data_IF_644429423585
#
_entry.id   IF_644429423585
#
_cell.length_a   1.000
_cell.length_b   1.000
_cell.length_c   1.000
_cell.angle_alpha   90.00
_cell.angle_beta   90.00
_cell.angle_gamma   90.00
#
_symmetry.space_group_name_H-M   'P 1'
#
loop_
_entity.id
_entity.type
_entity.pdbx_description
1 polymer ?
#
# COMPACT_ATOMS: atom_id res chain seq x y z
N UNK A 1 1.46 -15.13 0.59
CA UNK A 1 2.48 -14.86 -0.24
C UNK A 1 3.81 -16.01 -0.04
N UNK A 2 3.97 -15.54 -1.44
CA UNK A 2 5.09 -17.17 -1.68
C UNK A 2 6.81 -16.44 -1.36
N UNK A 3 7.05 -17.73 -0.66
CA UNK A 3 8.94 -16.92 -0.02
C UNK A 3 9.60 -16.46 -1.16
N UNK A 4 10.31 -15.44 -0.94
CA UNK A 4 11.42 -14.81 -1.77
C UNK A 4 12.21 -15.92 -2.75
N UNK A 5 12.90 -16.68 -1.81
CA UNK A 5 14.01 -17.99 -2.39
C UNK A 5 12.82 -18.71 -3.50
N UNK A 6 11.57 -19.52 -3.22
CA UNK A 6 10.79 -19.75 -4.03
C UNK A 6 10.95 -18.74 -5.74
N UNK A 7 10.51 -17.75 -5.16
CA UNK A 7 10.25 -16.93 -6.17
C UNK A 7 11.57 -17.16 -7.46
N UNK A 8 12.40 -16.32 -6.56
CA UNK A 8 13.96 -16.44 -7.31
C UNK A 8 13.96 -17.78 -7.74
N UNK A 9 13.68 -18.81 -7.28
CA UNK A 9 14.48 -20.10 -7.64
C UNK A 9 13.64 -20.74 -8.86
N UNK A 10 12.34 -19.93 -9.03
CA UNK A 10 11.42 -20.10 -10.07
C UNK A 10 12.11 -19.76 -11.37
N UNK A 11 12.09 -17.84 -11.11
CA UNK A 11 12.58 -16.89 -12.48
C UNK A 11 13.76 -17.26 -12.94
N UNK A 12 15.04 -18.32 -12.19
CA UNK A 12 16.39 -18.64 -12.80
C UNK A 12 16.34 -20.06 -12.89
N UNK A 13 15.24 -20.71 -12.66
CA UNK A 13 14.95 -22.02 -13.66
C UNK A 13 14.03 -21.78 -15.07
N UNK A 14 13.52 -20.76 -14.99
CA UNK A 14 12.22 -20.32 -15.39
C UNK A 14 12.29 -19.17 -16.22
N UNK A 15 13.28 -18.54 -16.70
CA UNK A 15 12.97 -17.39 -17.16
C UNK A 15 11.98 -16.83 -18.38
N UNK A 16 11.37 -15.98 -18.02
CA UNK A 16 10.13 -15.55 -19.19
C UNK A 16 10.59 -14.75 -20.18
N UNK A 17 11.69 -14.56 -20.48
CA UNK A 17 12.38 -14.05 -21.84
C UNK A 17 12.67 -15.61 -22.56
N UNK A 18 12.48 -16.33 -21.83
CA UNK A 18 12.78 -18.03 -23.36
C UNK A 18 14.09 -18.41 -22.95
N UNK A 19 14.87 -17.60 -22.53
CA UNK A 19 16.59 -18.11 -22.17
C UNK A 19 16.81 -18.96 -21.12
N UNK A 20 17.42 -20.36 -21.25
CA UNK A 20 18.00 -21.42 -20.41
C UNK A 20 18.05 -20.87 -19.15
N UNK A 21 18.27 -21.85 -18.50
CA UNK A 21 18.44 -21.22 -16.83
C UNK A 21 19.34 -20.49 -16.42
N UNK A 22 19.58 -19.71 -15.54
CA UNK A 22 20.16 -18.24 -14.82
C UNK A 22 20.89 -19.50 -13.78
N UNK A 23 22.50 -19.34 -14.00
CA UNK A 23 23.26 -19.57 -12.89
C UNK A 23 23.70 -17.90 -11.98
N UNK A 24 24.38 -18.43 -10.76
CA UNK A 24 24.13 -17.57 -9.75
C UNK A 24 25.32 -16.50 -10.42
N UNK A 25 26.26 -16.80 -11.14
CA UNK A 25 27.58 -16.14 -11.77
C UNK A 25 26.81 -15.61 -12.96
N UNK A 26 25.86 -16.40 -14.06
CA UNK A 26 25.80 -15.35 -14.86
C UNK A 26 24.75 -14.05 -14.34
N UNK A 27 23.75 -14.59 -13.54
CA UNK A 27 22.78 -13.99 -12.99
C UNK A 27 22.99 -12.51 -12.28
N UNK A 28 24.48 -12.47 -11.59
CA UNK A 28 25.54 -11.45 -10.86
C UNK A 28 26.28 -10.55 -12.27
N UNK A 29 26.13 -11.42 -12.93
CA UNK A 29 27.07 -10.66 -14.27
C UNK A 29 26.19 -9.55 -14.57
N UNK A 30 24.93 -9.93 -15.18
CA UNK A 30 23.94 -9.25 -15.55
C UNK A 30 23.37 -8.15 -14.64
N UNK A 31 23.15 -8.47 -13.10
CA UNK A 31 23.29 -7.36 -12.55
C UNK A 31 24.17 -6.17 -12.45
N UNK A 32 25.76 -6.59 -12.46
CA UNK A 32 26.57 -5.98 -12.64
C UNK A 32 26.76 -5.04 -14.04
N UNK A 33 26.36 -6.02 -14.89
CA UNK A 33 25.84 -5.35 -16.37
C UNK A 33 24.88 -3.85 -16.49
N UNK A 34 23.78 -4.06 -15.52
CA UNK A 34 22.50 -3.08 -15.17
C UNK A 34 23.19 -2.05 -14.32
N UNK A 35 24.75 -2.20 -13.31
CA UNK A 35 25.35 -1.12 -12.84
C UNK A 35 24.86 -1.34 -10.89
N UNK A 36 24.43 -2.95 -10.96
CA UNK A 36 24.06 -3.15 -9.84
C UNK A 36 25.07 -3.69 -8.46
N UNK A 37 24.87 -3.84 -8.07
CA UNK A 37 26.18 -4.61 -7.08
C UNK A 37 25.90 -5.80 -5.95
N UNK A 38 25.49 -6.81 -6.95
CA UNK A 38 25.26 -7.94 -6.09
C UNK A 38 26.05 -9.44 -6.67
N UNK A 39 27.24 -9.77 -5.38
CA UNK A 39 27.74 -10.82 -5.75
C UNK A 39 27.32 -12.51 -5.64
N UNK A 40 27.60 -13.10 -6.92
CA UNK A 40 27.00 -14.32 -6.71
C UNK A 40 26.95 -15.59 -5.36
N UNK A 41 27.75 -15.37 -4.70
CA UNK A 41 27.63 -15.83 -3.27
C UNK A 41 26.61 -15.46 -2.15
N UNK A 42 26.34 -14.15 -2.69
CA UNK A 42 24.88 -13.89 -1.92
C UNK A 42 23.50 -13.83 -2.52
N UNK A 43 23.60 -14.22 -3.78
CA UNK A 43 22.82 -14.79 -4.28
C UNK A 43 22.77 -16.00 -4.04
N UNK A 44 23.33 -16.85 -3.84
CA UNK A 44 23.17 -18.46 -3.23
C UNK A 44 22.57 -18.42 -2.12
N UNK A 45 22.90 -17.02 -1.29
CA UNK A 45 22.79 -17.19 -0.01
C UNK A 45 20.77 -17.48 0.06
N UNK A 46 20.36 -16.45 -1.24
CA UNK A 46 19.14 -16.01 -1.24
C UNK A 46 18.39 -17.18 -1.50
N UNK A 47 19.09 -17.96 -2.78
CA UNK A 47 18.25 -18.87 -3.58
C UNK A 47 18.26 -20.16 -2.12
N UNK A 48 19.30 -20.28 -1.66
CA UNK A 48 19.05 -21.30 -0.17
C UNK A 48 18.56 -21.07 0.53
N UNK A 49 17.51 -19.69 0.98
CA UNK A 49 16.44 -19.32 2.01
C UNK A 49 17.77 -19.29 3.00
N UNK A 50 19.08 -18.93 3.21
CA UNK A 50 19.86 -18.83 4.23
C UNK A 50 19.46 -17.08 4.15
N UNK A 51 19.95 -16.36 3.92
CA UNK A 51 19.42 -15.32 3.45
C UNK A 51 18.06 -14.49 2.91
N UNK A 52 17.03 -14.00 3.74
CA UNK A 52 15.43 -13.91 3.12
C UNK A 52 14.69 -12.97 3.36
N UNK A 53 15.94 -11.48 3.68
CA UNK A 53 15.88 -10.07 3.66
C UNK A 53 16.51 -9.39 3.34
N UNK A 54 16.49 -8.76 1.77
CA UNK A 54 17.12 -8.69 0.77
C UNK A 54 16.72 -6.95 1.11
N UNK A 55 17.58 -6.26 0.54
CA UNK A 55 17.12 -4.82 0.45
C UNK A 55 16.37 -4.42 -1.32
N UNK A 56 15.62 -3.44 -1.08
CA UNK A 56 14.80 -2.94 -1.88
C UNK A 56 15.44 -2.97 -3.12
N UNK A 57 16.66 -2.10 -3.05
CA UNK A 57 17.39 -2.00 -4.10
C UNK A 57 18.05 -3.71 -4.72
N UNK A 58 18.35 -4.81 -3.84
CA UNK A 58 18.44 -6.12 -4.04
C UNK A 58 17.66 -6.83 -4.82
N UNK A 59 16.30 -6.47 -4.62
CA UNK A 59 15.29 -7.00 -5.41
C UNK A 59 14.82 -6.19 -6.35
N UNK A 60 14.73 -5.16 -7.28
CA UNK A 60 15.01 -4.53 -8.43
C UNK A 60 16.24 -4.66 -9.07
N UNK A 61 17.36 -4.74 -8.66
CA UNK A 61 18.61 -5.69 -9.32
C UNK A 61 18.45 -6.64 -9.71
N UNK A 62 17.90 -7.50 -9.09
CA UNK A 62 17.48 -9.00 -9.44
C UNK A 62 16.48 -8.96 -10.25
N UNK A 63 15.17 -8.40 -10.01
CA UNK A 63 14.35 -8.31 -10.66
C UNK A 63 14.55 -7.96 -12.70
N UNK A 64 15.53 -6.75 -12.81
CA UNK A 64 15.97 -5.80 -13.58
C UNK A 64 16.69 -6.76 -14.66
N UNK A 65 17.44 -7.86 -13.79
CA UNK A 65 18.42 -8.48 -14.69
C UNK A 65 17.46 -10.18 -14.98
N UNK A 66 16.88 -10.04 -14.29
CA UNK A 66 15.70 -11.22 -15.10
C UNK A 66 14.34 -10.95 -15.84
N UNK A 67 14.90 -9.51 -16.37
CA UNK A 67 13.47 -9.16 -16.63
C UNK A 67 12.82 -9.14 -16.83
N UNK A 68 12.17 -8.76 -15.33
CA UNK A 68 10.71 -8.78 -14.82
C UNK A 68 10.57 -7.63 -13.78
N UNK A 69 9.90 -7.58 -13.34
CA UNK A 69 9.01 -6.08 -12.59
C UNK A 69 8.92 -7.02 -11.30
N UNK A 70 9.83 -6.35 -10.29
CA UNK A 70 10.10 -6.50 -8.88
C UNK A 70 9.19 -6.30 -8.04
N UNK A 71 7.46 -6.29 -8.15
CA UNK A 71 6.56 -6.46 -7.47
C UNK A 71 6.42 -8.14 -7.52
N UNK A 72 6.93 -8.71 -8.37
CA UNK A 72 6.80 -9.99 -8.23
C UNK A 72 6.99 -11.26 -7.16
N UNK A 73 8.42 -10.07 -6.49
CA UNK A 73 8.86 -10.65 -5.37
C UNK A 73 8.08 -10.51 -4.15
N UNK A 74 7.37 -9.76 -4.21
CA UNK A 74 6.02 -9.16 -3.26
C UNK A 74 4.38 -9.68 -3.63
N UNK A 75 4.38 -10.45 -4.56
CA UNK A 75 3.01 -10.88 -5.13
C UNK A 75 2.05 -10.12 -6.09
N UNK A 76 2.91 -9.00 -6.20
CA UNK A 76 2.41 -8.44 -7.44
C UNK A 76 2.78 -9.05 -9.01
N UNK A 77 2.50 -7.72 -10.05
CA UNK A 77 2.54 -8.40 -11.74
C UNK A 77 4.01 -8.87 -11.68
N UNK A 78 4.62 -9.31 -12.79
CA UNK A 78 5.64 -9.48 -13.60
C UNK A 78 6.23 -8.63 -14.41
N UNK A 79 5.45 -8.78 -14.90
CA UNK A 79 5.71 -8.14 -16.55
C UNK A 79 6.40 -6.59 -16.22
N UNK A 80 7.44 -6.67 -16.84
CA UNK A 80 7.87 -5.19 -17.14
C UNK A 80 7.92 -4.16 -18.36
N UNK A 81 6.84 -3.05 -17.61
CA UNK A 81 6.80 -2.14 -18.89
C UNK A 81 8.31 -2.06 -19.86
N UNK A 82 8.38 -1.64 -20.92
CA UNK A 82 9.75 -1.48 -21.68
C UNK A 82 9.97 0.01 -20.96
N UNK A 83 9.73 0.69 -20.89
CA UNK A 83 9.97 2.59 -20.49
C UNK A 83 10.17 2.41 -18.85
N UNK A 84 9.64 1.38 -18.31
CA UNK A 84 9.34 1.47 -16.77
C UNK A 84 10.77 1.31 -16.28
N UNK A 85 11.23 1.98 -14.71
CA UNK A 85 12.41 1.98 -14.05
C UNK A 85 12.13 1.88 -12.88
N UNK A 86 11.62 0.58 -12.35
CA UNK A 86 10.71 0.64 -10.93
C UNK A 86 11.60 0.27 -9.98
N UNK A 87 11.19 0.70 -8.76
CA UNK A 87 12.36 1.54 -7.43
C UNK A 87 11.08 1.58 -6.58
N UNK A 88 12.02 1.99 -5.43
CA UNK A 88 11.34 2.41 -3.78
C UNK A 88 10.23 3.72 -4.23
N UNK A 89 9.03 3.76 -3.68
CA UNK A 89 8.18 4.78 -4.35
C UNK A 89 8.44 6.09 -2.79
N UNK A 90 9.49 6.70 -3.13
CA UNK A 90 9.55 7.96 -1.78
C UNK A 90 8.38 8.48 -1.20
N UNK A 91 7.20 8.53 -2.10
CA UNK A 91 5.99 8.95 -1.11
C UNK A 91 4.76 8.13 -0.62
N UNK A 92 5.41 6.62 -0.89
CA UNK A 92 4.50 5.83 -0.91
C UNK A 92 4.01 5.50 0.90
N UNK A 93 5.12 5.99 1.70
CA UNK A 93 5.05 5.57 3.65
C UNK A 93 4.40 6.98 3.80
N UNK A 94 4.50 7.99 3.02
CA UNK A 94 3.85 9.27 3.57
C UNK A 94 2.44 9.33 3.40
N UNK A 95 2.05 8.67 2.12
CA UNK A 95 0.97 8.74 2.01
C UNK A 95 -0.01 7.61 2.43
N UNK A 96 0.68 6.52 2.81
CA UNK A 96 -0.18 5.22 3.97
C UNK A 96 0.17 6.36 5.23
N UNK A 97 0.73 7.05 5.42
CA UNK A 97 0.69 7.33 7.18
C UNK A 97 -0.49 8.72 7.15
N UNK A 98 -0.87 9.50 6.07
CA UNK A 98 -1.84 10.30 5.98
C UNK A 98 -3.71 9.76 5.65
N UNK A 99 -3.32 8.77 5.17
CA UNK A 99 -4.75 8.42 4.73
C UNK A 99 -4.92 6.74 5.32
N UNK A 100 -4.47 6.62 6.04
CA UNK A 100 -4.69 5.14 6.71
C UNK A 100 -4.23 5.10 8.45
N UNK A 101 -5.49 5.69 8.99
CA UNK A 101 -5.26 5.85 10.64
C UNK A 101 -6.91 5.35 10.45
N UNK A 102 -7.30 5.21 12.19
CA UNK A 102 -8.76 5.06 12.43
C UNK A 102 -9.22 6.32 12.71
N UNK A 103 -10.74 6.23 12.64
CA UNK A 103 -11.27 7.32 12.46
C UNK A 103 -11.60 8.43 13.54
N UNK A 104 -11.32 7.58 14.63
CA UNK A 104 -11.42 8.50 16.00
C UNK A 104 -9.96 9.34 16.54
N UNK A 105 -9.62 9.36 15.59
CA UNK A 105 -7.99 10.19 15.93
C UNK A 105 -7.06 10.30 14.52
N UNK A 106 -5.91 11.33 14.91
CA UNK A 106 -5.24 11.46 13.52
C UNK A 106 -4.07 10.38 13.18
N UNK A 107 -3.41 10.58 12.18
CA UNK A 107 -2.52 9.72 11.58
C UNK A 107 -1.56 9.17 12.71
N UNK A 108 -0.75 7.48 12.85
CA UNK A 108 -0.11 7.48 13.11
C UNK A 108 1.39 7.78 13.69
N UNK A 109 1.54 7.79 14.89
CA UNK A 109 3.04 8.44 15.23
C UNK A 109 4.02 6.82 14.63
N UNK A 110 5.34 7.72 14.24
CA UNK A 110 6.33 6.55 14.06
C UNK A 110 6.51 5.53 14.96
N UNK A 111 6.94 5.92 16.33
CA UNK A 111 6.63 5.34 17.56
C UNK A 111 5.35 4.01 17.45
N UNK A 112 4.24 4.44 17.42
CA UNK A 112 3.17 3.28 17.20
C UNK A 112 3.42 2.66 15.88
N UNK A 113 3.83 3.17 14.58
CA UNK A 113 3.94 2.01 14.00
C UNK A 113 5.01 1.38 14.01
N UNK A 114 6.55 1.09 14.44
CA UNK A 114 7.58 0.95 15.12
C UNK A 114 7.27 -0.27 16.00
N UNK A 115 6.44 0.01 17.08
CA UNK A 115 5.91 -0.56 18.00
C UNK A 115 4.89 -1.52 17.02
N UNK A 116 4.06 -1.54 16.35
CA UNK A 116 3.57 -2.56 15.79
C UNK A 116 3.68 -3.46 15.06
N UNK A 117 4.41 -3.24 14.41
CA UNK A 117 5.69 -3.83 13.60
C UNK A 117 6.66 -4.71 14.21
N UNK A 118 7.11 -4.36 14.94
CA UNK A 118 8.28 -5.04 15.82
C UNK A 118 7.03 -5.91 16.75
N UNK A 119 6.02 -5.99 16.78
CA UNK A 119 5.18 -6.75 18.33
C UNK A 119 5.31 -7.76 17.94
N UNK A 120 4.72 -8.64 16.81
CA UNK A 120 4.83 -9.93 16.54
C UNK A 120 6.64 -10.58 16.08
N UNK A 121 7.30 -9.91 15.66
CA UNK A 121 8.62 -10.47 15.62
C UNK A 121 8.44 -11.27 14.22
N UNK A 122 7.24 -11.08 13.21
CA UNK A 122 7.57 -11.75 11.86
C UNK A 122 7.97 -10.62 11.14
N UNK A 123 8.25 -9.62 10.99
CA UNK A 123 8.98 -8.65 10.21
C UNK A 123 10.53 -8.45 10.84
N UNK A 124 10.80 -9.31 11.74
CA UNK A 124 11.85 -8.36 12.56
C UNK A 124 11.77 -7.12 13.12
N UNK A 125 12.27 -6.53 13.62
CA UNK A 125 12.25 -4.96 14.57
C UNK A 125 12.95 -4.02 13.31
N UNK A 126 12.22 -3.10 13.61
CA UNK A 126 12.46 -1.42 12.96
C UNK A 126 11.88 -0.37 13.81
N UNK A 127 12.86 0.44 13.83
CA UNK A 127 12.68 1.55 14.40
C UNK A 127 12.12 2.99 14.35
N UNK A 128 11.51 3.47 15.08
CA UNK A 128 10.94 5.26 14.72
C UNK A 128 11.32 5.74 13.89
N UNK A 129 13.26 5.78 14.21
CA UNK A 129 14.14 6.71 13.78
C UNK A 129 14.17 6.61 12.54
N UNK A 130 14.29 5.03 11.61
CA UNK A 130 14.27 4.47 10.30
C UNK A 130 13.35 5.08 9.60
N UNK A 131 11.64 5.01 10.49
CA UNK A 131 10.80 4.76 10.02
C UNK A 131 10.29 6.73 9.78
N UNK A 132 11.11 7.77 10.35
CA UNK A 132 11.30 9.08 10.16
C UNK A 132 12.34 9.59 9.02
N UNK A 133 13.20 8.42 9.31
CA UNK A 133 14.20 8.59 7.55
C UNK A 133 13.46 8.34 6.35
N UNK A 134 12.38 7.16 6.48
CA UNK A 134 11.20 6.99 5.25
C UNK A 134 10.95 7.72 5.05
N UNK A 135 9.76 8.19 5.67
CA UNK A 135 9.27 9.55 5.42
C UNK A 135 9.75 10.92 5.08
N UNK A 136 10.96 11.08 5.12
CA UNK A 136 11.68 12.32 5.12
C UNK A 136 12.30 12.36 3.41
N UNK A 137 12.42 10.94 3.55
CA UNK A 137 13.14 10.22 2.30
C UNK A 137 14.88 10.37 2.44
N UNK A 138 15.15 10.27 3.55
CA UNK A 138 16.78 10.36 3.92
C UNK A 138 17.33 9.00 3.93
N UNK A 139 16.19 8.23 3.79
CA UNK A 139 16.86 6.78 3.62
C UNK A 139 15.99 6.11 2.17
N UNK A 140 15.81 5.25 1.45
CA UNK A 140 15.00 5.07 0.40
C UNK A 140 15.56 3.33 -0.11
N UNK A 141 16.04 2.85 0.40
CA UNK A 141 16.37 1.67 0.24
C UNK A 141 15.97 0.76 1.74
N UNK A 142 15.14 0.27 1.75
CA UNK A 142 14.07 -0.46 3.05
C UNK A 142 14.26 -1.91 2.62
N UNK A 143 14.60 -2.95 3.92
CA UNK A 143 14.84 -4.37 3.78
C UNK A 143 13.48 -4.59 3.53
N UNK A 144 13.24 -6.13 2.74
CA UNK A 144 11.89 -7.28 2.19
C UNK A 144 10.52 -6.62 3.19
N UNK A 145 11.32 -7.60 4.91
CA UNK A 145 10.87 -7.42 6.35
C UNK A 145 10.21 -6.17 6.26
N UNK A 146 10.73 -5.06 6.25
CA UNK A 146 10.33 -3.64 6.51
C UNK A 146 9.21 -3.50 5.65
N UNK A 147 9.74 -3.85 4.62
CA UNK A 147 8.70 -3.09 3.22
C UNK A 147 7.00 -3.73 4.04
N UNK A 148 7.08 -5.37 4.30
CA UNK A 148 6.37 -5.87 4.38
C UNK A 148 5.36 -5.97 5.69
N UNK A 149 6.13 -5.43 6.92
CA UNK A 149 5.99 -5.02 7.95
C UNK A 149 4.88 -3.60 7.61
N UNK A 150 5.79 -2.09 7.20
CA UNK A 150 4.65 -1.33 6.67
C UNK A 150 3.28 -1.52 5.91
N UNK A 151 3.87 -2.80 4.98
CA UNK A 151 2.39 -3.14 4.31
C UNK A 151 1.16 -4.34 5.01
N UNK A 152 1.73 -4.83 5.75
CA UNK A 152 1.17 -5.61 7.17
C UNK A 152 0.43 -4.58 8.23
N UNK A 153 1.52 -3.75 8.37
CA UNK A 153 0.04 -2.63 9.53
C UNK A 153 -0.49 -1.37 8.99
N UNK A 154 -0.43 -1.15 7.33
CA UNK A 154 -1.61 -0.29 6.50
C UNK A 154 -2.53 -1.11 6.14
N UNK A 155 -2.51 -2.76 6.14
CA UNK A 155 -3.56 -3.10 5.62
C UNK A 155 -3.36 -3.26 4.02
N UNK A 156 -2.27 -2.47 3.35
CA UNK A 156 -1.74 -2.40 1.88
C UNK A 156 -1.79 -3.70 1.17
N UNK A 157 -1.43 -3.41 0.21
CA UNK A 157 -0.69 -4.60 -1.21
C UNK A 157 1.02 -4.04 -0.73
N UNK A 158 2.00 -5.39 -0.13
CA UNK A 158 3.32 -5.12 -0.87
C UNK A 158 3.76 -4.43 -1.77
N UNK A 159 3.39 -4.81 -2.86
CA UNK A 159 3.74 -4.54 -3.97
C UNK A 159 3.59 -2.82 -4.26
N UNK A 160 2.85 -2.54 -3.43
CA UNK A 160 2.15 -0.62 -3.75
C UNK A 160 3.64 0.31 -3.64
N UNK A 161 4.72 -0.53 -2.22
CA UNK A 161 5.76 0.20 -2.63
C UNK A 161 6.84 0.06 -4.14
N UNK A 162 6.41 -0.25 -4.86
CA UNK A 162 7.45 -0.62 -5.92
C UNK A 162 6.94 -0.91 -7.34
N UNK A 163 5.32 -1.00 -7.18
CA UNK A 163 4.60 -1.09 -8.46
C UNK A 163 3.56 0.57 -9.01
N UNK A 164 4.24 1.12 -9.61
CA UNK A 164 3.39 2.49 -10.09
C UNK A 164 2.10 2.98 -10.88
N UNK A 165 1.71 1.24 -11.31
CA UNK A 165 0.20 1.24 -11.68
C UNK A 165 -0.44 0.50 -10.80
N UNK A 166 -0.02 0.28 -10.00
CA UNK A 166 -0.93 -0.54 -8.46
C UNK A 166 -0.80 0.68 -7.75
N UNK A 167 -0.02 1.68 -7.63
CA UNK A 167 0.10 2.67 -6.42
C UNK A 167 -0.58 3.93 -7.29
N UNK A 168 -0.99 4.08 -8.08
CA UNK A 168 -1.79 4.94 -9.42
C UNK A 168 -3.16 5.16 -8.84
N UNK A 169 -3.54 3.66 -8.85
CA UNK A 169 -5.05 3.27 -8.47
C UNK A 169 -5.15 3.45 -7.27
N UNK A 170 -4.35 2.81 -6.35
CA UNK A 170 -4.84 3.06 -4.85
C UNK A 170 -4.57 4.73 -3.99
N UNK A 171 -3.42 5.52 -5.06
CA UNK A 171 -3.33 6.35 -4.54
C UNK A 171 -4.61 7.58 -4.97
N UNK A 172 -5.40 6.79 -6.05
CA UNK A 172 -6.87 7.77 -6.70
C UNK A 172 -7.75 7.05 -5.62
N UNK A 173 -8.09 6.32 -5.57
CA UNK A 173 -9.06 5.69 -3.96
C UNK A 173 -9.09 6.17 -2.99
N UNK A 174 -7.52 6.31 -2.22
CA UNK A 174 -6.85 7.13 -1.28
C UNK A 174 -7.43 8.52 -0.72
N UNK A 175 -7.50 9.25 -2.54
CA UNK A 175 -7.91 10.76 -2.83
C UNK A 175 -9.05 10.76 -2.27
N UNK A 176 -10.06 9.89 -2.97
CA UNK A 176 -11.30 9.89 -3.02
C UNK A 176 -11.95 9.49 -1.46
N UNK A 177 -11.20 8.94 -0.44
CA UNK A 177 -11.32 8.56 0.52
C UNK A 177 -11.03 9.38 1.47
N UNK A 178 -9.80 10.30 1.44
CA UNK A 178 -9.72 11.22 2.03
C UNK A 178 -10.39 12.73 2.10
N UNK A 179 -11.23 12.71 0.86
CA UNK A 179 -12.09 13.82 0.24
C UNK A 179 -13.40 13.39 1.35
N UNK A 180 -13.56 11.79 1.25
CA UNK A 180 -15.03 11.71 2.16
C UNK A 180 -14.76 11.72 3.54
N UNK A 181 -13.60 11.86 3.73
CA UNK A 181 -13.49 12.04 5.11
C UNK A 181 -13.78 13.47 5.96
N UNK A 182 -13.00 14.51 4.99
CA UNK A 182 -13.40 15.92 5.09
C UNK A 182 -14.70 16.26 5.50
N UNK A 183 -15.30 15.15 4.81
CA UNK A 183 -16.70 15.62 4.22
C UNK A 183 -17.23 14.95 5.44
N UNK A 184 -17.02 13.97 6.41
CA UNK A 184 -17.31 13.41 7.92
C UNK A 184 -17.99 12.60 7.57
N UNK A 185 -18.13 12.16 6.32
CA UNK A 185 -18.70 10.62 6.03
C UNK A 185 -18.31 9.67 6.47
N UNK A 186 -17.14 9.08 7.02
CA UNK A 186 -16.42 8.32 7.67
C UNK A 186 -16.88 8.15 9.18
N UNK A 187 -16.89 9.62 9.78
CA UNK A 187 -17.50 9.32 11.05
C UNK A 187 -18.72 9.03 11.05
N UNK A 188 -19.50 9.61 10.17
CA UNK A 188 -21.20 9.33 10.11
C UNK A 188 -21.47 7.89 9.95
N UNK A 189 -20.78 7.14 9.27
CA UNK A 189 -21.43 5.63 8.83
C UNK A 189 -20.57 5.00 10.18
N UNK A 190 -19.52 5.07 10.34
CA UNK A 190 -18.84 4.48 12.05
C UNK A 190 -20.22 4.42 13.31
N UNK A 191 -20.27 6.04 13.07
CA UNK A 191 -21.74 5.92 14.17
C UNK A 191 -22.83 5.52 13.92
N UNK A 192 -23.13 5.65 12.53
CA UNK A 192 -24.70 4.84 12.31
C UNK A 192 -24.37 3.18 12.20
N UNK A 193 -23.08 2.38 12.12
CA UNK A 193 -22.73 1.33 12.32
C UNK A 193 -23.17 0.73 13.43
N UNK A 194 -22.23 1.48 14.45
CA UNK A 194 -22.79 1.25 15.95
C UNK A 194 -24.20 1.41 16.58
N UNK A 195 -24.57 2.10 16.20
CA UNK A 195 -25.96 2.67 16.26
C UNK A 195 -27.38 2.23 15.75
N UNK A 196 -27.07 1.08 14.74
CA UNK A 196 -28.27 0.55 13.52
C UNK A 196 -29.19 -0.26 14.05
N UNK A 197 -28.66 -0.80 15.44
CA UNK A 197 -29.63 -1.77 15.87
C UNK A 197 -30.66 -0.59 17.03
N UNK A 198 -30.15 0.87 17.09
CA UNK A 198 -30.98 1.61 17.61
C UNK A 198 -32.33 2.33 16.65
N UNK A 199 -31.70 2.01 14.93
CA UNK A 199 -32.53 3.23 14.40
C UNK A 199 -33.76 1.97 13.91
N UNK A 200 -34.44 2.82 13.71
CA UNK A 200 -35.87 1.92 13.42
C UNK A 200 -35.55 1.82 11.60
N UNK A 201 -36.17 0.68 11.23
CA UNK A 201 -36.23 0.51 9.48
C UNK A 201 -36.28 1.93 8.63
N UNK A 202 -37.39 2.82 9.19
CA UNK A 202 -37.88 3.74 8.57
C UNK A 202 -36.54 4.80 8.61
N UNK A 203 -36.21 4.78 9.97
CA UNK A 203 -35.21 5.82 10.68
C UNK A 203 -33.62 5.35 9.09
N UNK A 204 -33.49 4.41 8.75
CA UNK A 204 -32.79 3.69 7.92
C UNK A 204 -32.53 4.49 6.95
N UNK A 205 -33.69 4.20 6.06
CA UNK A 205 -34.37 4.22 5.04
C UNK A 205 -34.17 5.48 4.69
N UNK A 206 -34.82 6.88 5.53
CA UNK A 206 -34.55 8.03 5.33
C UNK A 206 -32.92 8.18 5.22
N UNK A 207 -32.06 8.39 6.04
CA UNK A 207 -30.53 7.96 6.28
C UNK A 207 -29.68 7.99 4.84
N UNK A 208 -30.81 6.76 4.42
CA UNK A 208 -29.70 6.24 2.86
C UNK A 208 -29.94 7.32 1.61
N UNK A 209 -31.46 7.24 1.99
CA UNK A 209 -32.76 8.56 0.91
C UNK A 209 -31.62 10.13 1.36
N UNK A 210 -31.40 10.44 1.91
CA UNK A 210 -31.24 11.80 2.20
C UNK A 210 -29.61 12.09 1.83
N UNK A 211 -28.63 10.95 1.94
CA UNK A 211 -27.54 10.61 1.23
C UNK A 211 -27.35 10.84 0.40
N UNK A 212 -28.28 9.79 -0.67
CA UNK A 212 -28.81 9.80 -1.87
C UNK A 212 -29.12 10.88 -2.91
N UNK A 213 -30.30 11.73 -2.47
CA UNK A 213 -30.42 13.13 -2.81
C UNK A 213 -28.99 13.89 -2.37
N UNK A 214 -28.50 14.26 -1.51
CA UNK A 214 -27.52 15.26 -1.17
C UNK A 214 -26.12 15.05 -2.60
N UNK A 215 -26.31 13.87 -3.01
CA UNK A 215 -25.28 13.52 -4.22
C UNK A 215 -25.68 13.41 -5.29
N UNK A 216 -26.69 13.23 -5.69
CA UNK A 216 -27.63 13.86 -7.32
C UNK A 216 -27.75 14.78 -7.54
N UNK A 217 -28.24 15.65 -6.42
CA UNK A 217 -28.30 16.94 -6.65
C UNK A 217 -27.60 18.28 -6.27
N UNK A 218 -27.27 17.73 -5.00
CA UNK A 218 -26.05 18.76 -4.49
C UNK A 218 -26.70 20.19 -3.60
N UNK A 219 -28.21 19.87 -3.33
CA UNK A 219 -28.90 20.50 -2.02
C UNK A 219 -28.59 19.42 -0.70
N UNK A 220 -28.66 20.35 0.32
CA UNK A 220 -28.50 19.78 1.76
C UNK A 220 -29.89 19.29 1.96
N UNK A 221 -29.73 17.92 3.28
CA UNK A 221 -30.36 17.17 3.34
C UNK A 221 -31.56 18.34 3.91
N UNK A 222 -32.97 18.38 3.57
CA UNK A 222 -34.27 19.17 4.10
C UNK A 222 -35.14 17.76 4.73
N UNK A 223 -34.89 18.22 6.18
CA UNK A 223 -35.97 17.15 7.10
C UNK A 223 -37.45 17.94 6.55
N UNK A 224 -38.46 16.73 6.23
CA UNK A 224 -40.18 17.12 5.99
C UNK A 224 -40.75 17.81 7.22
N UNK A 225 -40.40 18.36 8.25
CA UNK A 225 -40.99 19.46 8.64
C UNK A 225 -40.66 20.11 8.53
N UNK A 226 -39.79 20.74 7.65
CA UNK A 226 -39.17 22.19 7.07
C UNK A 226 -40.12 22.88 6.01
N UNK A 227 -40.97 21.85 5.02
CA UNK A 227 -41.71 22.29 4.43
C UNK A 227 -43.17 22.85 4.82
N UNK A 228 -43.27 23.24 6.06
CA UNK A 228 -44.51 24.44 6.20
C UNK A 228 -43.94 25.98 6.80
N UNK A 229 -43.15 26.89 6.05
CA UNK A 229 -42.99 27.96 6.57
C UNK A 229 -42.77 29.06 5.31
N UNK A 230 -43.27 28.78 4.23
CA UNK A 230 -43.52 29.78 3.32
C UNK A 230 -44.64 29.65 2.93
N UNK A 231 -46.00 30.16 3.10
CA UNK A 231 -47.09 30.82 2.73
C UNK A 231 -47.74 31.43 3.53
N UNK A 232 -47.83 32.42 5.00
CA UNK A 232 -48.74 33.09 4.85
C UNK A 232 -48.78 34.24 5.08
N UNK A 233 -49.53 34.92 4.46
CA UNK A 233 -50.63 36.25 4.46
C UNK A 233 -49.07 37.45 4.11
N UNK A 234 -49.34 38.08 3.17
CA UNK A 234 -49.18 39.65 3.14
C UNK A 234 -50.47 39.70 1.94
N UNK A 235 -52.07 40.22 2.73
CA UNK A 235 -53.12 40.91 1.68
C UNK A 235 -52.96 41.45 0.68
#
# INVERSE_FOLDING_TARGET
>A
MRPFTEVLNELCNNPPDGRGKVTNVALAAAVKARGGDIGHGYISQLRLGVKDNPTCQAIVDLAGALGVHPAVFLGGRRELHPAEQPGWRPTAVSTLFEAVHPPDRGPWSPEEVAASISSSGQFGSISASYIRELLSNTSDNPRLKHILGLADHFGADPAYFLDDDLAARVDSELTDFLALRELGVVEFVTRLAERTGDLSPQARAAAVEGFRQALEVGEGWSFPLNSRRTSADHT
#
